data_IF_653024125942
#
_entry.id   IF_653024125942
#
_cell.length_a   1.000
_cell.length_b   1.000
_cell.length_c   1.000
_cell.angle_alpha   90.00
_cell.angle_beta   90.00
_cell.angle_gamma   90.00
#
_symmetry.space_group_name_H-M   'P 1'
#
loop_
_entity.id
_entity.type
_entity.pdbx_description
1 polymer ?
#
# COMPACT_ATOMS: atom_id res chain seq x y z
N UNK A 1 -11.77 -10.21 -7.71
CA UNK A 1 -11.91 -11.42 -6.45
C UNK A 1 -10.89 -11.33 -5.66
N UNK A 2 -10.53 -11.70 -4.87
CA UNK A 2 -9.37 -11.93 -3.62
C UNK A 2 -8.07 -11.76 -4.46
N UNK A 3 -7.86 -12.75 -5.15
CA UNK A 3 -6.97 -12.67 -5.82
C UNK A 3 -6.51 -11.40 -6.65
N UNK A 4 -6.68 -10.78 -7.17
CA UNK A 4 -6.45 -9.21 -7.86
C UNK A 4 -6.11 -8.36 -6.57
N UNK A 5 -6.67 -8.34 -5.72
CA UNK A 5 -6.33 -7.50 -4.30
C UNK A 5 -4.45 -7.45 -3.58
N UNK A 6 -4.79 -9.00 -3.86
CA UNK A 6 -3.23 -9.77 -3.53
C UNK A 6 -2.58 -8.88 -4.30
N UNK A 7 -2.55 -9.13 -5.81
CA UNK A 7 -1.81 -9.03 -6.85
C UNK A 7 -1.50 -7.48 -6.75
N UNK A 8 -2.01 -6.47 -5.98
CA UNK A 8 -2.30 -5.29 -6.80
C UNK A 8 -1.42 -4.66 -4.86
N UNK A 9 -1.30 -5.43 -3.70
CA UNK A 9 -0.48 -5.17 -2.80
C UNK A 9 0.80 -5.65 -2.93
N UNK A 10 1.04 -6.87 -3.86
CA UNK A 10 2.39 -7.21 -4.17
C UNK A 10 2.93 -6.20 -5.06
N UNK A 11 2.45 -5.45 -6.28
CA UNK A 11 2.31 -4.31 -6.95
C UNK A 11 3.52 -2.97 -6.27
N UNK A 12 2.15 -3.09 -5.05
CA UNK A 12 2.65 -1.69 -4.58
C UNK A 12 3.93 -2.03 -3.16
N UNK A 13 4.20 -3.03 -2.88
CA UNK A 13 5.80 -3.45 -2.12
C UNK A 13 6.45 -3.44 -3.30
N UNK A 14 5.85 -4.01 -4.34
CA UNK A 14 7.53 -3.81 -5.66
C UNK A 14 7.72 -2.17 -5.79
N UNK A 15 6.62 -1.44 -5.81
CA UNK A 15 7.17 0.08 -5.62
C UNK A 15 7.61 1.14 -4.59
N UNK A 16 7.04 0.21 -4.10
CA UNK A 16 7.52 0.85 -2.33
C UNK A 16 9.23 0.67 -2.33
N UNK A 17 9.75 -1.11 -2.48
CA UNK A 17 10.68 -1.10 -2.95
C UNK A 17 11.69 -0.39 -3.95
N UNK A 18 11.32 0.04 -4.89
CA UNK A 18 11.99 0.89 -5.96
C UNK A 18 12.23 2.29 -5.40
N UNK A 19 10.91 2.61 -4.40
CA UNK A 19 10.87 4.29 -4.26
C UNK A 19 11.21 4.59 -3.18
N UNK A 20 10.80 3.45 -2.24
CA UNK A 20 11.84 4.13 -1.17
C UNK A 20 12.69 2.45 -0.36
N UNK A 21 13.77 2.34 -0.89
CA UNK A 21 14.15 1.20 -0.56
C UNK A 21 14.47 1.24 1.05
N UNK A 22 14.93 2.21 1.09
CA UNK A 22 15.04 2.24 3.27
C UNK A 22 13.89 2.05 3.92
N UNK A 23 12.76 2.29 3.36
CA UNK A 23 11.99 1.79 4.17
C UNK A 23 11.06 0.68 4.07
N UNK A 24 11.42 0.21 2.76
CA UNK A 24 11.48 -1.54 2.36
C UNK A 24 12.12 -2.12 3.17
N UNK A 25 13.39 -1.95 3.44
CA UNK A 25 14.28 -2.87 4.15
C UNK A 25 14.48 -2.56 6.00
N UNK A 26 13.61 -1.40 5.98
CA UNK A 26 13.03 -1.51 7.22
C UNK A 26 12.46 -2.56 7.88
N UNK A 27 11.25 -2.20 6.74
CA UNK A 27 9.75 -3.10 7.34
C UNK A 27 10.59 -4.60 6.95
N UNK A 28 11.42 -5.23 6.06
CA UNK A 28 11.99 -6.47 6.00
C UNK A 28 12.60 -7.27 6.68
N UNK A 29 13.78 -6.40 6.85
CA UNK A 29 14.89 -6.72 7.66
C UNK A 29 14.95 -6.56 8.97
N UNK A 30 14.50 -5.29 9.32
CA UNK A 30 14.60 -4.59 10.81
C UNK A 30 13.35 -5.45 11.72
N UNK A 31 11.83 -5.06 11.44
CA UNK A 31 10.78 -5.51 11.66
C UNK A 31 10.23 -6.55 11.22
N UNK A 32 10.62 -7.43 9.94
CA UNK A 32 10.17 -8.75 9.53
C UNK A 32 8.65 -8.74 9.01
N UNK A 33 7.92 -7.32 8.98
CA UNK A 33 7.22 -7.35 7.90
C UNK A 33 6.95 -7.13 6.45
N UNK A 34 6.13 -8.17 6.17
CA UNK A 34 5.80 -8.06 5.05
C UNK A 34 5.23 -6.79 4.40
N UNK A 35 5.71 -6.05 3.26
CA UNK A 35 4.86 -4.91 2.94
C UNK A 35 3.37 -5.00 2.66
N UNK A 36 3.33 -6.15 1.53
CA UNK A 36 2.25 -6.57 0.93
C UNK A 36 0.93 -6.51 2.32
N UNK A 37 1.68 -7.32 2.79
CA UNK A 37 0.39 -7.31 4.44
C UNK A 37 0.40 -6.48 5.08
N UNK A 38 1.04 -5.66 5.18
CA UNK A 38 1.15 -4.49 6.15
C UNK A 38 0.19 -3.35 5.06
N UNK A 39 -0.06 -2.92 3.61
CA UNK A 39 -0.56 -2.38 2.94
C UNK A 39 -2.00 -3.15 2.78
N UNK A 40 -2.12 -4.15 2.54
CA UNK A 40 -3.49 -5.02 2.37
C UNK A 40 -4.55 -4.54 2.27
N UNK A 41 -4.76 -3.96 3.67
CA UNK A 41 -6.40 -3.02 4.58
C UNK A 41 -6.45 -1.73 3.49
N UNK A 42 -4.92 -1.03 3.05
CA UNK A 42 -5.30 -0.43 2.28
C UNK A 42 -5.98 -0.19 0.60
N UNK A 43 -5.40 -1.12 0.52
CA UNK A 43 -5.93 -1.90 -1.19
C UNK A 43 -7.47 -2.32 -1.20
N UNK A 44 -7.38 -3.31 -0.21
CA UNK A 44 -8.34 -4.23 -0.19
C UNK A 44 -10.13 -3.29 0.15
N UNK A 45 -9.66 -2.15 0.59
CA UNK A 45 -11.21 -1.22 1.79
C UNK A 45 -11.14 -0.05 0.33
N UNK A 46 -10.39 0.15 -0.77
CA UNK A 46 -9.97 1.36 -1.25
C UNK A 46 -9.88 2.66 -0.11
N UNK A 47 -8.94 2.41 1.01
CA UNK A 47 -8.81 3.40 1.34
C UNK A 47 -10.40 3.77 2.39
N UNK A 48 -11.39 3.32 2.24
CA UNK A 48 -12.58 3.46 3.04
C UNK A 48 -11.71 2.96 4.81
N UNK A 49 -12.08 4.06 5.77
CA UNK A 49 -11.64 3.80 7.17
C UNK A 49 -9.85 3.48 7.63
N UNK A 50 -9.44 3.90 6.04
CA UNK A 50 -7.87 3.58 6.54
C UNK A 50 -7.18 5.06 6.72
N UNK A 51 -8.02 5.86 6.46
CA UNK A 51 -7.45 7.67 6.52
C UNK A 51 -7.94 8.27 7.61
N UNK A 52 -8.94 7.37 8.33
CA UNK A 52 -9.50 8.28 9.55
C UNK A 52 -10.67 9.62 9.13
N UNK A 53 -10.44 10.01 7.93
CA UNK A 53 -11.00 10.92 7.83
C UNK A 53 -11.89 11.04 6.22
N UNK A 54 -13.13 11.69 6.02
CA UNK A 54 -14.20 11.09 5.29
C UNK A 54 -13.89 11.97 4.25
N UNK A 55 -13.69 13.17 4.03
CA UNK A 55 -13.43 14.05 3.62
C UNK A 55 -12.04 13.64 2.42
N UNK A 56 -11.06 13.67 3.10
CA UNK A 56 -9.85 12.71 2.55
C UNK A 56 -10.35 11.43 2.03
N UNK A 57 -10.91 10.74 2.36
CA UNK A 57 -11.58 9.21 1.45
C UNK A 57 -12.12 9.88 0.25
N UNK A 58 -12.70 10.95 0.62
CA UNK A 58 -14.35 11.21 -0.71
C UNK A 58 -13.13 11.83 -1.90
N UNK A 59 -11.90 13.05 -1.59
CA UNK A 59 -10.96 13.19 -2.28
C UNK A 59 -10.01 11.94 -3.27
N UNK A 60 -9.39 10.87 -2.43
CA UNK A 60 -9.14 10.14 -2.83
C UNK A 60 -10.12 8.90 -4.32
N UNK A 61 -11.32 9.11 -3.87
CA UNK A 61 -12.22 8.27 -4.50
C UNK A 61 -12.59 9.50 -5.66
N UNK A 62 -12.65 10.76 -5.45
CA UNK A 62 -12.62 11.66 -6.96
C UNK A 62 -12.00 11.58 -7.87
N UNK A 63 -10.68 10.78 -7.26
CA UNK A 63 -9.41 10.52 -8.52
C UNK A 63 -9.92 9.08 -9.07
N UNK A 64 -10.15 8.41 -8.00
CA UNK A 64 -10.41 6.65 -8.36
C UNK A 64 -11.39 6.44 -9.42
N UNK A 65 -12.76 7.41 -9.15
CA UNK A 65 -13.48 7.10 -10.51
C UNK A 65 -13.10 8.09 -11.82
N UNK A 66 -12.08 8.66 -11.48
CA UNK A 66 -12.08 9.73 -13.03
C UNK A 66 -10.72 8.90 -13.76
N UNK A 67 -9.86 8.61 -12.92
CA UNK A 67 -8.16 7.97 -13.47
C UNK A 67 -8.51 6.34 -13.22
N UNK A 68 -9.27 5.83 -12.46
CA UNK A 68 -9.07 4.50 -12.44
C UNK A 68 -8.14 3.90 -11.31
N UNK A 69 -7.96 2.52 -10.99
CA UNK A 69 -7.35 1.80 -9.87
C UNK A 69 -5.63 2.42 -9.54
N UNK A 70 -5.22 2.39 -10.43
CA UNK A 70 -3.80 3.74 -10.43
C UNK A 70 -3.67 4.61 -9.09
N UNK A 71 -4.72 4.98 -8.74
CA UNK A 71 -4.38 6.13 -7.86
C UNK A 71 -4.47 5.66 -6.59
N UNK A 72 -4.93 3.95 -6.16
CA UNK A 72 -4.40 3.57 -5.20
C UNK A 72 -3.11 3.13 -4.34
N UNK A 73 -2.19 3.16 -6.08
CA UNK A 73 -0.80 2.98 -5.57
C UNK A 73 -0.10 4.23 -5.33
N UNK A 74 -0.74 5.20 -5.66
CA UNK A 74 -0.02 7.31 -5.99
C UNK A 74 -0.38 7.29 -4.63
N UNK A 75 -1.54 7.24 -3.72
CA UNK A 75 -2.00 7.36 -2.46
C UNK A 75 -1.51 6.34 -1.48
N UNK A 76 -1.44 4.66 -1.59
CA UNK A 76 -0.51 4.23 -0.88
C UNK A 76 0.88 4.98 -0.78
N UNK A 77 1.47 4.94 -1.61
CA UNK A 77 3.35 5.72 -1.64
C UNK A 77 3.06 6.83 -0.95
N UNK A 78 1.99 8.10 -0.94
CA UNK A 78 2.26 8.86 -0.68
C UNK A 78 1.55 9.03 1.47
N UNK A 79 0.97 8.21 1.33
CA UNK A 79 1.02 7.76 3.09
C UNK A 79 1.97 7.22 3.43
N UNK A 80 2.60 6.29 3.15
CA UNK A 80 3.92 5.98 3.14
C UNK A 80 4.91 7.13 4.19
N UNK A 81 5.09 7.75 2.72
CA UNK A 81 5.61 8.67 3.19
C UNK A 81 5.70 9.85 3.76
N UNK A 82 4.32 9.91 3.86
CA UNK A 82 4.15 10.89 5.06
C UNK A 82 4.38 10.20 6.79
N UNK A 83 4.16 9.63 6.43
CA UNK A 83 4.57 8.25 7.89
C UNK A 83 6.20 7.65 8.35
N UNK A 84 6.52 7.78 7.19
CA UNK A 84 8.22 8.00 7.14
C UNK A 84 8.45 7.46 8.22
N UNK A 85 8.60 8.52 8.83
CA UNK A 85 9.09 8.92 10.57
C UNK A 85 8.48 7.94 11.88
N UNK A 86 7.44 7.48 11.81
CA UNK A 86 6.65 6.40 12.14
C UNK A 86 7.25 5.18 12.07
N UNK A 87 7.75 4.52 10.63
CA UNK A 87 7.57 3.61 10.50
C UNK A 87 9.48 3.51 11.23
N UNK A 88 10.37 3.89 10.60
CA UNK A 88 11.52 4.36 11.66
C UNK A 88 11.33 4.10 13.20
N UNK A 89 10.44 4.86 13.40
CA UNK A 89 10.33 4.99 14.82
C UNK A 89 9.43 3.92 15.74
N UNK A 90 9.21 3.09 14.91
CA UNK A 90 8.33 1.62 15.68
C UNK A 90 8.95 0.98 16.01
N UNK A 91 8.98 0.24 17.41
CA UNK A 91 9.73 -0.65 18.35
C UNK A 91 9.62 -2.15 18.23
N UNK A 92 7.82 -1.78 17.87
CA UNK A 92 7.05 -2.99 17.98
C UNK A 92 6.55 -3.23 16.56
N UNK A 93 6.52 -4.17 15.48
CA UNK A 93 6.22 -4.39 14.40
C UNK A 93 4.52 -4.60 14.56
N UNK A 94 4.40 -5.03 15.51
CA UNK A 94 2.33 -5.57 16.04
C UNK A 94 1.79 -4.23 16.03
N UNK A 95 2.48 -3.16 16.68
CA UNK A 95 1.90 -1.63 16.75
C UNK A 95 1.96 -1.13 15.35
N UNK A 96 2.51 -1.26 14.47
CA UNK A 96 3.00 -0.21 13.49
C UNK A 96 1.81 -0.24 12.35
N UNK A 97 0.98 -1.36 12.29
CA UNK A 97 -0.28 -0.63 10.99
C UNK A 97 -1.11 0.31 12.54
N UNK A 98 -1.39 -0.03 13.41
CA UNK A 98 -2.40 0.60 14.07
C UNK A 98 -1.60 2.53 14.35
N UNK A 99 -0.08 2.31 14.33
CA UNK A 99 0.52 3.32 14.21
C UNK A 99 0.34 4.56 12.91
N UNK A 100 0.26 3.82 12.10
CA UNK A 100 0.30 4.19 10.83
C UNK A 100 -1.21 4.62 10.34
N UNK A 101 -2.53 4.20 10.82
CA UNK A 101 -3.83 4.24 10.63
C UNK A 101 -3.75 5.69 11.85
N UNK A 102 -3.44 5.63 12.86
CA UNK A 102 -3.16 6.93 13.90
C UNK A 102 -2.75 8.70 13.10
N UNK A 103 -1.80 7.96 12.48
CA UNK A 103 -0.75 9.19 11.80
C UNK A 103 -1.10 9.45 10.75
N UNK A 104 -1.87 8.61 9.82
CA UNK A 104 -2.93 8.68 8.61
C UNK A 104 -4.20 10.15 9.24
N UNK A 105 -4.65 9.41 10.24
CA UNK A 105 -6.13 10.08 10.94
C UNK A 105 -5.22 11.42 11.64
N UNK A 106 -4.45 11.55 12.67
CA UNK A 106 -3.93 13.19 12.49
C UNK A 106 -3.36 13.99 11.47
N UNK A 107 -2.44 13.38 10.76
CA UNK A 107 -2.12 14.37 9.59
C UNK A 107 -3.00 14.70 8.75
N UNK A 108 -4.36 14.01 8.39
CA UNK A 108 -5.10 14.29 7.74
C UNK A 108 -7.02 14.89 8.19
N UNK A 109 -6.24 15.28 10.01
CA UNK A 109 -7.28 15.82 10.44
C UNK A 109 -7.34 17.36 9.92
N UNK A 110 -8.56 17.99 9.69
CA UNK A 110 -9.17 19.05 9.28
C UNK A 110 -8.85 19.88 8.24
N UNK A 111 -9.87 20.63 7.61
CA UNK A 111 -10.57 20.91 6.26
C UNK A 111 -9.15 21.46 5.10
N UNK A 112 -9.29 20.76 3.93
CA UNK A 112 -8.34 20.64 2.54
C UNK A 112 -7.32 19.82 2.84
N UNK A 113 -6.88 18.89 4.16
CA UNK A 113 -6.16 17.94 4.37
C UNK A 113 -6.02 16.80 3.49
N UNK A 114 -7.37 16.76 3.39
CA UNK A 114 -7.71 15.23 2.19
C UNK A 114 -6.81 15.70 0.61
N UNK A 115 -6.89 17.43 0.26
CA UNK A 115 -6.61 17.94 -0.64
C UNK A 115 -4.89 17.64 -1.35
N UNK A 116 -4.19 18.02 0.15
CA UNK A 116 -2.78 18.06 0.34
C UNK A 116 -2.48 16.45 0.14
N UNK A 117 -2.99 15.44 0.49
CA UNK A 117 -2.58 14.00 0.41
C UNK A 117 -2.63 13.60 -1.14
N UNK A 118 -4.06 14.12 -1.87
CA UNK A 118 -4.00 13.66 -2.95
C UNK A 118 -2.97 14.60 -3.97
N UNK A 119 -2.52 15.76 -3.88
CA UNK A 119 -1.60 16.62 -4.33
C UNK A 119 -0.54 16.09 -3.87
N UNK A 120 0.04 15.73 -2.33
CA UNK A 120 0.97 14.72 -2.41
C UNK A 120 1.15 13.48 -3.39
N UNK A 121 0.26 12.73 -3.39
CA UNK A 121 -0.09 11.75 -4.38
C UNK A 121 0.77 11.66 -5.87
N UNK A 122 0.28 13.00 -6.48
CA UNK A 122 0.71 13.52 -7.62
C UNK A 122 2.41 14.27 -7.91
N UNK A 123 2.61 14.20 -6.93
CA UNK A 123 4.33 14.74 -6.81
C UNK A 123 5.01 13.78 -7.67
N UNK A 124 5.90 14.10 -8.48
CA UNK A 124 7.03 13.35 -8.74
C UNK A 124 8.00 13.05 -8.10
N UNK A 125 7.86 14.02 -7.14
CA UNK A 125 9.13 13.61 -5.78
C UNK A 125 8.50 12.82 -4.55
N UNK A 126 7.50 12.96 -4.26
CA UNK A 126 6.72 11.78 -3.48
C UNK A 126 6.91 10.19 -4.22
N UNK A 127 6.45 10.07 -5.29
CA UNK A 127 5.57 9.12 -5.73
C UNK A 127 6.31 8.70 -6.79
N UNK A 128 7.27 8.76 -7.23
CA UNK A 128 7.56 8.67 -8.84
C UNK A 128 6.90 9.42 -10.20
N UNK A 129 7.29 8.28 -11.14
CA UNK A 129 6.34 8.08 -12.28
C UNK A 129 5.81 6.87 -12.52
N UNK A 130 4.60 6.69 -12.86
CA UNK A 130 3.89 5.70 -12.62
C UNK A 130 3.57 5.20 -14.11
N UNK A 131 4.32 4.98 -15.03
CA UNK A 131 4.17 4.77 -16.65
C UNK A 131 3.39 3.40 -16.56
N UNK A 132 2.17 3.46 -17.91
CA UNK A 132 1.24 2.11 -17.50
C UNK A 132 2.39 1.19 -18.00
N UNK A 133 3.57 1.05 -18.67
CA UNK A 133 4.51 0.17 -18.57
C UNK A 133 5.00 -0.76 -17.51
N UNK A 134 5.13 0.27 -16.46
CA UNK A 134 6.13 -0.04 -15.08
C UNK A 134 4.68 -1.44 -14.74
N UNK A 135 3.67 -0.23 -14.77
CA UNK A 135 2.79 -0.66 -13.44
C UNK A 135 2.16 -2.31 -14.28
N UNK A 136 2.03 -2.18 -15.88
CA UNK A 136 1.94 -3.66 -16.33
C UNK A 136 3.19 -4.64 -15.50
N UNK A 137 4.02 -4.43 -16.07
CA UNK A 137 5.33 -4.82 -15.82
C UNK A 137 5.03 -5.94 -14.42
N UNK A 138 4.97 -4.74 -13.41
CA UNK A 138 5.17 -5.25 -11.53
C UNK A 138 3.59 -5.92 -11.65
N UNK A 139 2.45 -5.41 -12.13
CA UNK A 139 1.42 -6.51 -12.32
C UNK A 139 1.55 -8.00 -12.44
N UNK A 140 2.39 -8.45 -13.91
CA UNK A 140 2.25 -9.65 -13.95
C UNK A 140 3.23 -10.06 -13.39
N UNK A 141 4.88 -9.72 -12.62
CA UNK A 141 5.33 -10.18 -11.55
C UNK A 141 4.78 -10.12 -10.49
N UNK A 142 3.84 -9.73 -9.83
CA UNK A 142 2.98 -9.75 -8.90
C UNK A 142 2.24 -10.87 -9.24
N UNK A 143 1.64 -11.53 -10.27
CA UNK A 143 0.94 -12.23 -10.53
C UNK A 143 0.73 -13.59 -10.16
N UNK A 144 2.53 -13.82 -10.48
CA UNK A 144 3.33 -15.06 -11.00
C UNK A 144 3.62 -15.37 -9.33
N UNK A 145 4.59 -14.64 -8.74
CA UNK A 145 4.51 -14.98 -6.90
C UNK A 145 3.18 -14.97 -6.46
N UNK A 146 2.34 -13.94 -6.25
CA UNK A 146 0.96 -14.89 -5.97
C UNK A 146 0.14 -16.46 -6.60
N UNK A 147 0.35 -16.59 -7.88
CA UNK A 147 -0.50 -17.53 -7.84
C UNK A 147 1.18 -18.84 -7.50
N UNK A 148 2.26 -18.51 -7.79
CA UNK A 148 3.17 -19.53 -7.02
C UNK A 148 3.36 -19.96 -5.27
N UNK A 149 2.41 -18.97 -4.18
CA UNK A 149 2.31 -18.83 -3.15
C UNK A 149 1.33 -19.49 -3.19
N UNK A 150 -0.44 -19.61 -4.00
CA UNK A 150 -1.46 -19.82 -3.98
C UNK A 150 -0.89 -21.75 -4.40
N UNK A 151 -0.20 -21.92 -4.83
CA UNK A 151 -0.25 -23.64 -5.73
C UNK A 151 0.79 -23.75 -4.37
N UNK A 152 1.63 -23.42 -3.88
CA UNK A 152 2.04 -23.87 -2.69
C UNK A 152 1.20 -24.48 -1.91
N UNK A 153 0.77 -23.16 -1.10
CA UNK A 153 -0.47 -23.34 -0.27
C UNK A 153 -1.29 -24.69 -0.18
N UNK A 154 -1.76 -24.40 -1.31
CA UNK A 154 -2.98 -25.68 -2.47
C UNK A 154 -2.13 -27.30 -2.06
N UNK A 155 -0.98 -27.21 -2.53
CA UNK A 155 0.10 -28.39 -2.11
C UNK A 155 0.38 -28.92 -0.66
N UNK A 156 0.36 -28.52 0.06
CA UNK A 156 0.58 -28.19 1.87
C UNK A 156 -0.64 -28.42 2.28
N UNK A 157 -1.77 -28.19 1.96
CA UNK A 157 -3.31 -28.63 2.46
C UNK A 157 -3.56 -29.63 2.27
N UNK A 158 -3.38 -29.64 0.42
CA UNK A 158 -3.63 -31.41 0.29
C UNK A 158 -3.15 -32.45 0.84
N UNK A 159 -2.04 -32.09 1.11
CA UNK A 159 -0.81 -32.88 2.09
C UNK A 159 -1.19 -33.55 3.18
N UNK A 160 -1.56 -32.43 3.88
CA UNK A 160 -2.32 -32.60 5.56
C UNK A 160 -3.83 -33.17 5.33
N UNK A 161 -4.70 -33.15 4.56
CA UNK A 161 -5.80 -33.96 4.30
C UNK A 161 -5.96 -35.26 3.71
N UNK A 162 -4.46 -35.94 3.24
CA UNK A 162 -4.55 -37.42 2.85
C UNK A 162 -3.75 -38.38 3.67
#
# INVERSE_FOLDING_TARGET
>A
GQHGVMVECHLLASLIKIRSPRVHAHLTDELEISPADLISPWISRCFVGSLGDLEATARVWDCLVFEGPKVLHRVGLALLALSESTVFSCAHPQALPRLLEARCAQALCGPGRGGALVGAAYKRSVVGGLPASLVAGLRAAAAEEVAGKLDERRRRLAALLA
#
